data_IF_094609211753
#
_entry.id   IF_094609211753
#
_cell.length_a   1.000
_cell.length_b   1.000
_cell.length_c   1.000
_cell.angle_alpha   90.00
_cell.angle_beta   90.00
_cell.angle_gamma   90.00
#
_symmetry.space_group_name_H-M   'P 1'
#
loop_
_entity.id
_entity.type
_entity.pdbx_description
1 polymer ?
#
# COMPACT_ATOMS: atom_id res chain seq x y z
N UNK A 1 9.33 16.65 4.77
CA UNK A 1 9.84 16.09 3.79
C UNK A 1 9.10 16.14 2.33
N UNK A 2 9.54 16.70 1.31
CA UNK A 2 10.65 17.50 1.30
C UNK A 2 9.90 18.64 0.35
N UNK A 3 9.81 20.03 0.72
CA UNK A 3 10.00 21.19 0.18
C UNK A 3 10.65 21.33 -1.30
N UNK A 4 11.36 20.45 -1.96
CA UNK A 4 12.36 19.92 -3.43
C UNK A 4 10.97 19.52 -4.00
N UNK A 5 11.75 20.47 -5.49
CA UNK A 5 10.66 20.01 -6.63
C UNK A 5 11.40 18.98 -7.15
N UNK A 6 11.03 18.02 -7.94
CA UNK A 6 11.13 17.01 -8.50
C UNK A 6 12.81 16.84 -9.31
N UNK A 7 12.83 18.34 -9.66
CA UNK A 7 13.73 18.73 -10.78
C UNK A 7 15.16 18.75 -9.96
N UNK A 8 14.94 19.32 -8.96
CA UNK A 8 16.09 19.39 -7.77
C UNK A 8 16.44 18.05 -7.32
N UNK A 9 15.51 16.92 -6.84
CA UNK A 9 15.60 15.91 -6.34
C UNK A 9 16.80 14.41 -7.56
N UNK A 10 15.96 15.34 -8.99
CA UNK A 10 17.20 14.43 -10.26
C UNK A 10 18.59 15.00 -10.40
N UNK A 11 18.36 16.14 -10.05
CA UNK A 11 20.16 17.28 -10.09
C UNK A 11 21.03 16.47 -8.84
N UNK A 12 20.07 16.24 -7.76
CA UNK A 12 21.53 15.92 -6.46
C UNK A 12 21.62 14.60 -6.39
N UNK A 13 20.59 14.03 -7.22
CA UNK A 13 21.32 12.71 -7.57
C UNK A 13 22.17 12.47 -8.77
N UNK A 14 22.39 13.52 -9.37
CA UNK A 14 23.22 13.39 -10.68
C UNK A 14 22.46 12.63 -11.53
N UNK A 15 21.46 12.23 -12.26
CA UNK A 15 20.83 11.70 -12.87
C UNK A 15 19.23 12.01 -13.66
N UNK A 16 19.33 11.71 -15.30
CA UNK A 16 18.32 12.16 -15.78
C UNK A 16 16.79 11.17 -15.36
N UNK A 17 15.92 11.72 -15.37
CA UNK A 17 14.44 11.67 -15.44
C UNK A 17 14.66 9.35 -15.88
N UNK A 18 14.35 9.77 -17.22
CA UNK A 18 15.14 7.87 -17.92
C UNK A 18 15.83 7.27 -16.59
N UNK A 19 17.42 7.44 -16.67
CA UNK A 19 18.04 6.71 -15.62
C UNK A 19 17.24 6.76 -14.05
N UNK A 20 16.57 7.55 -13.78
CA UNK A 20 15.96 7.45 -12.66
C UNK A 20 15.15 6.30 -12.86
N UNK A 21 14.16 6.40 -13.37
CA UNK A 21 13.10 5.27 -13.84
C UNK A 21 13.38 4.23 -14.39
N UNK A 22 14.74 3.92 -15.09
CA UNK A 22 15.69 2.46 -15.18
C UNK A 22 15.91 1.82 -13.57
N UNK A 23 16.43 3.04 -13.10
CA UNK A 23 17.12 2.39 -11.99
C UNK A 23 15.85 1.69 -10.76
N UNK A 24 15.14 2.45 -10.91
CA UNK A 24 13.64 2.42 -10.21
C UNK A 24 13.08 0.83 -10.43
N UNK A 25 12.78 0.50 -11.57
CA UNK A 25 12.26 -0.45 -13.21
C UNK A 25 12.49 -1.87 -12.08
N UNK A 26 13.29 -2.56 -11.86
CA UNK A 26 13.68 -3.61 -10.78
C UNK A 26 12.77 -3.59 -10.06
N UNK A 27 12.81 -2.99 -8.68
CA UNK A 27 11.76 -2.54 -7.51
C UNK A 27 10.51 -2.59 -8.02
N UNK A 28 10.02 -1.81 -9.09
CA UNK A 28 8.96 -2.04 -9.03
C UNK A 28 8.12 -3.18 -10.01
N UNK A 29 8.96 -3.65 -10.54
CA UNK A 29 8.56 -4.74 -11.36
C UNK A 29 8.29 -5.99 -9.83
N UNK A 30 9.21 -6.12 -8.65
CA UNK A 30 9.04 -6.87 -8.19
C UNK A 30 7.66 -6.37 -7.18
N UNK A 31 8.25 -5.72 -6.99
CA UNK A 31 6.66 -5.18 -6.16
C UNK A 31 4.83 -5.27 -7.00
N UNK A 32 4.85 -5.11 -8.12
CA UNK A 32 3.93 -5.93 -8.99
C UNK A 32 3.23 -7.16 -8.91
N UNK A 33 4.67 -8.18 -8.88
CA UNK A 33 4.45 -9.75 -8.84
C UNK A 33 4.16 -10.21 -7.71
N UNK A 34 4.57 -9.19 -6.38
CA UNK A 34 4.05 -9.30 -5.21
C UNK A 34 3.29 -9.06 -4.71
N UNK A 35 2.31 -7.73 -5.61
CA UNK A 35 1.12 -7.60 -5.45
C UNK A 35 0.04 -9.02 -6.15
N UNK A 36 0.69 -9.34 -7.24
CA UNK A 36 -0.27 -10.22 -8.13
C UNK A 36 -0.24 -11.72 -7.31
N UNK A 37 1.13 -11.66 -6.48
CA UNK A 37 0.88 -13.26 -6.16
C UNK A 37 -0.09 -13.01 -4.62
N UNK A 38 0.22 -12.52 -4.26
CA UNK A 38 -0.18 -11.98 -2.67
C UNK A 38 -2.18 -12.16 -2.75
N UNK A 39 -2.61 -11.71 -4.38
CA UNK A 39 -3.77 -11.35 -4.62
C UNK A 39 -4.19 -12.88 -4.70
N UNK A 40 -3.37 -13.58 -5.50
CA UNK A 40 -3.49 -14.93 -5.95
C UNK A 40 -3.75 -15.97 -4.38
N UNK A 41 -3.04 -15.76 -3.68
CA UNK A 41 -2.93 -16.32 -2.46
C UNK A 41 -4.23 -16.16 -1.48
N UNK A 42 -4.17 -14.63 -1.41
CA UNK A 42 -5.94 -14.32 -0.81
C UNK A 42 -6.54 -14.96 -1.48
N UNK A 43 -7.18 -14.82 -2.75
CA UNK A 43 -8.08 -15.93 -3.63
C UNK A 43 -8.76 -17.03 -2.94
N UNK A 44 -7.37 -18.24 -3.12
CA UNK A 44 -6.67 -19.54 -2.91
C UNK A 44 -7.29 -20.03 -1.58
N UNK A 45 -7.22 -19.00 -0.24
CA UNK A 45 -7.20 -18.93 0.76
C UNK A 45 -8.64 -18.49 1.32
N UNK A 46 -9.39 -18.32 0.54
CA UNK A 46 -10.58 -17.51 0.79
C UNK A 46 -10.63 -16.23 1.90
N UNK A 47 -9.49 -15.53 1.51
CA UNK A 47 -8.83 -14.62 2.77
C UNK A 47 -10.12 -13.23 1.94
N UNK A 48 -10.96 -12.48 3.04
CA UNK A 48 -11.98 -11.53 2.93
C UNK A 48 -11.69 -10.20 3.93
N UNK A 49 -11.91 -9.70 3.00
CA UNK A 49 -12.37 -7.62 3.97
C UNK A 49 -13.52 -7.39 4.17
N UNK A 50 -13.91 -7.53 5.77
CA UNK A 50 -15.40 -7.06 5.82
C UNK A 50 -15.61 -5.42 6.08
N UNK A 51 -16.54 -5.47 5.79
CA UNK A 51 -16.72 -3.95 5.96
C UNK A 51 -16.51 -3.12 7.09
N UNK A 52 -16.63 -3.64 8.58
CA UNK A 52 -16.95 -3.59 9.48
C UNK A 52 -14.92 -3.38 9.69
N UNK A 53 -14.28 -3.72 8.66
CA UNK A 53 -12.82 -4.11 9.25
C UNK A 53 -12.36 -2.85 8.44
N UNK A 54 -12.90 -2.28 7.53
CA UNK A 54 -12.43 -1.19 6.92
C UNK A 54 -12.83 -0.03 7.43
N UNK A 55 -13.94 -0.37 8.21
CA UNK A 55 -14.49 1.15 8.92
C UNK A 55 -14.14 1.13 10.03
N UNK A 56 -13.49 0.81 11.06
CA UNK A 56 -11.94 0.28 12.17
C UNK A 56 -11.22 0.65 11.62
N UNK A 57 -10.88 0.29 10.81
CA UNK A 57 -8.99 0.83 10.07
C UNK A 57 -9.46 2.69 9.58
N UNK A 58 -10.38 2.98 8.68
CA UNK A 58 -10.95 4.23 8.27
C UNK A 58 -11.00 5.65 9.85
N UNK A 59 -11.21 4.88 11.26
CA UNK A 59 -11.30 5.13 12.41
C UNK A 59 -9.96 5.38 12.81
N UNK A 60 -9.44 4.64 12.91
CA UNK A 60 -7.98 4.33 13.33
C UNK A 60 -7.35 5.39 12.39
N UNK A 61 -7.38 5.30 11.18
CA UNK A 61 -6.21 6.61 10.38
C UNK A 61 -7.12 7.88 10.64
N UNK A 62 -8.47 8.24 10.98
CA UNK A 62 -8.55 9.83 11.00
C UNK A 62 -8.35 10.12 12.43
N UNK A 63 -8.34 9.40 13.16
CA UNK A 63 -7.40 9.75 14.77
C UNK A 63 -5.81 10.23 14.19
N UNK A 64 -5.37 10.15 13.33
CA UNK A 64 -4.36 10.32 13.33
C UNK A 64 -3.92 11.61 12.56
N UNK A 65 -5.08 12.10 11.96
CA UNK A 65 -5.18 13.76 11.43
C UNK A 65 -6.22 14.03 12.35
N UNK A 66 -5.46 15.61 12.45
CA UNK A 66 -6.70 16.34 13.14
C UNK A 66 -7.54 17.68 12.57
N UNK A 67 -6.84 17.46 11.06
CA UNK A 67 -7.52 18.45 10.17
C UNK A 67 -9.03 17.65 9.31
N UNK A 68 -10.20 18.62 9.40
CA UNK A 68 -11.62 17.80 9.13
C UNK A 68 -10.98 17.49 7.57
N UNK A 69 -10.89 18.05 6.99
CA UNK A 69 -10.19 17.93 5.27
C UNK A 69 -9.61 16.69 4.76
N UNK A 70 -8.52 16.29 5.80
CA UNK A 70 -8.05 15.26 5.30
C UNK A 70 -8.67 13.78 5.87
N UNK A 71 -9.76 13.97 7.19
CA UNK A 71 -10.33 12.88 7.47
C UNK A 71 -11.60 12.88 6.19
N UNK A 72 -11.88 13.77 5.82
CA UNK A 72 -13.05 13.57 4.91
C UNK A 72 -12.57 12.85 3.40
N UNK A 73 -11.08 13.13 3.23
CA UNK A 73 -10.66 12.33 1.75
C UNK A 73 -10.50 11.04 1.93
N UNK A 74 -10.28 10.36 3.55
CA UNK A 74 -10.69 8.58 3.87
C UNK A 74 -11.85 8.12 3.94
N UNK A 75 -12.85 8.92 3.35
CA UNK A 75 -14.17 8.16 3.56
C UNK A 75 -14.60 8.14 2.19
N UNK A 76 -13.29 8.99 0.67
CA UNK A 76 -13.93 8.41 -0.61
C UNK A 76 -14.08 7.50 -0.66
N UNK A 77 -14.69 6.60 -1.96
CA UNK A 77 -14.76 5.71 -2.35
C UNK A 77 -13.03 4.97 -2.70
N UNK A 78 -12.67 5.41 -3.16
CA UNK A 78 -11.31 5.08 -3.82
C UNK A 78 -9.99 5.19 -2.54
N UNK A 79 -10.35 6.29 -1.57
CA UNK A 79 -9.69 5.52 0.18
C UNK A 79 -10.13 4.47 0.82
N UNK A 80 -10.98 3.83 0.42
CA UNK A 80 -12.06 2.54 1.11
C UNK A 80 -11.02 1.85 0.71
N UNK A 81 -11.21 1.14 -0.83
CA UNK A 81 -10.50 0.31 -1.90
C UNK A 81 -9.15 0.22 -1.68
N UNK A 82 -8.19 1.48 -2.00
CA UNK A 82 -7.13 1.37 -1.30
C UNK A 82 -6.86 0.48 0.37
N UNK A 83 -7.56 1.25 1.50
CA UNK A 83 -7.30 0.77 3.23
C UNK A 83 -8.12 -0.61 2.80
N UNK A 84 -8.71 -1.41 2.01
CA UNK A 84 -9.59 -2.53 1.79
C UNK A 84 -8.26 -3.36 1.03
N UNK A 85 -7.12 -3.29 -0.07
CA UNK A 85 -6.59 -3.76 -0.58
C UNK A 85 -5.38 -3.88 0.48
N UNK A 86 -5.08 -2.68 1.32
CA UNK A 86 -3.85 -3.06 2.42
C UNK A 86 -4.34 -3.68 3.26
N UNK A 87 -5.83 -4.14 3.97
CA UNK A 87 -6.18 -5.12 4.87
C UNK A 87 -5.69 -6.37 4.03
N UNK A 88 -6.34 -6.72 3.17
CA UNK A 88 -6.42 -7.96 2.17
C UNK A 88 -4.30 -8.49 2.35
N UNK A 89 -3.29 -7.52 1.92
CA UNK A 89 -2.23 -7.46 1.86
C UNK A 89 -1.80 -8.60 3.16
N UNK A 90 -2.74 -7.37 4.02
CA UNK A 90 -1.98 -7.39 5.68
C UNK A 90 -2.23 -8.99 6.25
N UNK A 91 -3.56 -9.16 5.96
CA UNK A 91 -4.05 -11.28 6.26
C UNK A 91 -3.63 -12.09 5.73
N UNK A 92 -3.07 -11.62 4.03
CA UNK A 92 -2.77 -12.83 3.51
C UNK A 92 -0.57 -13.23 3.95
N UNK A 93 -0.19 -12.53 4.42
CA UNK A 93 1.00 -11.77 4.59
C UNK A 93 1.01 -12.48 6.10
N UNK A 94 -0.02 -12.17 7.16
CA UNK A 94 -0.15 -13.17 8.55
C UNK A 94 -0.40 -14.02 7.96
N UNK A 95 -1.58 -15.12 7.20
CA UNK A 95 -1.88 -15.97 7.15
C UNK A 95 -0.48 -17.18 6.66
N UNK A 96 0.62 -16.51 5.87
CA UNK A 96 1.59 -17.09 5.10
C UNK A 96 2.78 -17.33 6.59
N UNK A 97 2.40 -16.30 7.22
CA UNK A 97 3.67 -16.28 8.38
C UNK A 97 3.02 -17.72 10.17
N UNK A 98 1.54 -17.52 9.86
CA UNK A 98 1.26 -18.82 10.66
C UNK A 98 1.25 -20.34 9.65
N UNK A 99 1.43 -20.09 8.65
CA UNK A 99 1.50 -21.11 8.12
C UNK A 99 2.76 -21.91 7.91
N UNK A 100 4.01 -20.72 7.93
CA UNK A 100 5.23 -21.10 7.97
C UNK A 100 6.00 -21.32 9.48
N UNK A 101 5.04 -21.01 10.20
CA UNK A 101 5.38 -21.14 11.32
C UNK A 101 5.10 -22.61 12.78
N UNK A 102 3.94 -23.50 11.52
CA UNK A 102 3.15 -24.22 11.82
C UNK A 102 4.09 -25.74 11.47
N UNK A 103 5.53 -25.82 10.82
CA UNK A 103 6.57 -26.40 10.32
C UNK A 103 7.80 -26.53 11.27
#
# INVERSE_FOLDING_TARGET
YRGQTWQEHLKEEGVTEQQHRERQRPRAEERIKAGIILGEIAEKENIMVTPEEIDARIELLKGQYQDEAMRAELEKPQARRDIEARIMTEKTIARLVESSSRK
#
